data_IF_372556779664
#
_entry.id   IF_372556779664
#
_cell.length_a   1.000
_cell.length_b   1.000
_cell.length_c   1.000
_cell.angle_alpha   90.00
_cell.angle_beta   90.00
_cell.angle_gamma   90.00
#
_symmetry.space_group_name_H-M   'P 1'
#
loop_
_entity.id
_entity.type
_entity.pdbx_description
1 polymer ?
#
# COMPACT_ATOMS: atom_id res chain seq x y z
N UNK A 1 7.30 -13.66 -2.44
CA UNK A 1 6.96 -13.71 -1.01
C UNK A 1 7.51 -14.71 -0.29
N UNK A 2 7.91 -15.97 -0.64
CA UNK A 2 8.51 -17.21 0.05
C UNK A 2 10.37 -16.96 0.24
N UNK A 3 10.83 -16.27 -0.12
CA UNK A 3 12.20 -15.41 -0.20
C UNK A 3 11.93 -14.22 0.11
N UNK A 4 11.28 -13.63 0.59
CA UNK A 4 11.82 -12.25 1.08
C UNK A 4 11.91 -12.22 2.37
N UNK A 5 12.65 -11.18 2.79
CA UNK A 5 12.96 -11.21 4.24
C UNK A 5 11.88 -10.73 5.07
N UNK A 6 10.62 -9.56 4.64
CA UNK A 6 9.65 -8.64 4.69
C UNK A 6 9.03 -8.66 3.44
N UNK A 7 7.21 -8.44 3.72
CA UNK A 7 6.69 -8.25 2.66
C UNK A 7 5.58 -7.14 3.15
N UNK A 8 5.44 -6.05 1.81
CA UNK A 8 4.37 -5.25 1.62
C UNK A 8 3.24 -5.60 1.24
N UNK A 9 1.89 -6.23 1.21
CA UNK A 9 1.04 -6.26 1.14
C UNK A 9 0.11 -5.11 0.34
N UNK A 10 0.17 -4.80 -0.64
CA UNK A 10 -0.65 -4.14 -0.91
C UNK A 10 -2.34 -4.37 -1.73
N UNK A 11 -3.12 -3.62 -2.06
CA UNK A 11 -4.46 -3.83 -2.85
C UNK A 11 -4.00 -4.43 -3.90
N UNK A 12 -3.57 -3.42 -5.04
CA UNK A 12 -3.27 -2.97 -6.19
C UNK A 12 -1.50 -3.25 -7.08
N UNK A 13 -1.66 -2.93 -7.81
CA UNK A 13 -0.33 -3.06 -8.74
C UNK A 13 -0.06 -1.34 -8.81
N UNK A 14 -1.04 -0.45 -8.30
CA UNK A 14 -0.99 1.12 -8.37
C UNK A 14 0.14 1.40 -7.32
N UNK A 15 -0.24 0.36 -6.12
CA UNK A 15 0.48 0.86 -4.67
C UNK A 15 1.90 0.34 -4.89
N UNK A 16 2.01 -0.67 -5.48
CA UNK A 16 3.65 -1.79 -5.97
C UNK A 16 4.38 -1.07 -6.45
N UNK A 17 3.68 -0.07 -7.52
CA UNK A 17 4.68 0.32 -8.39
C UNK A 17 5.04 2.08 -8.04
N UNK A 18 3.78 2.85 -7.34
CA UNK A 18 3.68 4.25 -7.11
C UNK A 18 4.62 4.07 -6.14
N UNK A 19 4.73 3.18 -4.67
CA UNK A 19 4.84 3.85 -3.71
C UNK A 19 6.46 3.73 -3.54
N UNK A 20 7.03 2.72 -4.58
CA UNK A 20 8.79 2.93 -4.50
C UNK A 20 9.42 4.24 -4.85
N UNK A 21 8.85 4.60 -6.03
CA UNK A 21 8.86 5.69 -7.03
C UNK A 21 8.33 7.20 -5.73
N UNK A 22 7.57 7.28 -5.51
CA UNK A 22 7.31 7.96 -4.39
C UNK A 22 8.19 8.35 -2.96
N UNK A 23 8.74 7.03 -2.43
CA UNK A 23 9.33 7.05 -1.31
C UNK A 23 10.51 7.84 -2.02
N UNK A 24 11.12 7.00 -3.26
CA UNK A 24 12.50 7.71 -3.13
C UNK A 24 12.40 9.35 -3.91
N UNK A 25 11.36 9.79 -4.42
CA UNK A 25 11.32 11.10 -4.25
C UNK A 25 11.36 12.29 -3.05
N UNK A 26 10.73 11.05 -1.83
CA UNK A 26 10.59 11.71 -0.41
C UNK A 26 11.86 11.39 0.33
N UNK A 27 13.34 11.14 -0.25
CA UNK A 27 14.19 10.65 0.40
C UNK A 27 14.23 9.35 1.58
N UNK A 28 12.82 8.37 1.14
CA UNK A 28 12.51 7.21 2.20
C UNK A 28 12.98 5.79 1.63
N UNK A 29 13.18 5.23 2.14
CA UNK A 29 13.86 3.82 1.40
C UNK A 29 12.71 3.08 2.24
N UNK A 30 12.62 1.51 1.68
CA UNK A 30 11.84 0.57 1.84
C UNK A 30 12.82 -0.42 2.58
N UNK A 31 13.90 -0.38 1.90
CA UNK A 31 14.83 -1.79 2.06
C UNK A 31 14.87 -2.81 1.53
N UNK A 32 15.12 -4.01 2.17
CA UNK A 32 14.60 -5.40 1.79
C UNK A 32 13.31 -6.00 1.75
N UNK A 33 12.15 -4.90 1.85
CA UNK A 33 11.02 -5.16 1.78
C UNK A 33 10.55 -5.63 0.43
N UNK A 34 10.15 -6.82 0.30
CA UNK A 34 9.39 -7.37 -1.06
C UNK A 34 7.82 -6.75 -1.69
N UNK A 35 7.36 -5.84 -2.22
CA UNK A 35 6.26 -5.26 -2.81
C UNK A 35 5.27 -6.36 -2.91
N UNK A 36 3.83 -6.62 -2.68
CA UNK A 36 2.93 -7.56 -3.26
C UNK A 36 1.86 -7.27 -3.86
N UNK A 37 1.62 -6.93 -5.14
CA UNK A 37 0.13 -7.00 -5.40
C UNK A 37 -0.94 -7.79 -4.89
N UNK A 38 -1.57 -7.77 -4.37
CA UNK A 38 -2.42 -8.98 -3.90
C UNK A 38 -3.94 -8.98 -5.03
N UNK A 39 -3.98 -8.10 -5.61
CA UNK A 39 -5.14 -7.88 -6.79
C UNK A 39 -6.60 -7.90 -6.19
N UNK A 40 -6.59 -6.99 -5.30
CA UNK A 40 -8.11 -7.16 -4.67
C UNK A 40 -7.68 -6.63 -2.95
N UNK A 41 -8.62 -6.39 -2.63
CA UNK A 41 -8.60 -6.28 -1.11
C UNK A 41 -8.96 -7.94 -0.50
N UNK A 42 -10.03 -7.80 -1.23
CA UNK A 42 -10.72 -9.59 -0.37
C UNK A 42 -9.52 -10.55 -0.81
N UNK A 43 -8.43 -10.51 -1.25
CA UNK A 43 -7.14 -11.36 -1.27
C UNK A 43 -6.20 -10.88 -0.44
N UNK A 44 -5.88 -10.20 0.29
CA UNK A 44 -5.33 -9.68 1.12
C UNK A 44 -5.14 -10.62 2.13
N UNK A 45 -6.31 -11.09 2.98
CA UNK A 45 -6.26 -11.96 3.87
C UNK A 45 -5.50 -13.68 3.63
N UNK A 46 -5.55 -13.32 2.52
CA UNK A 46 -4.96 -15.29 2.37
C UNK A 46 -3.46 -14.47 2.38
N UNK A 47 -2.87 -13.93 1.43
CA UNK A 47 -1.24 -13.58 1.79
C UNK A 47 -0.87 -13.32 2.91
N UNK A 48 -1.51 -12.56 4.00
CA UNK A 48 -1.72 -12.72 5.23
C UNK A 48 -1.83 -13.89 6.34
N UNK A 49 -2.40 -14.76 6.06
CA UNK A 49 -2.52 -16.01 6.36
C UNK A 49 -1.27 -16.57 6.10
N UNK A 50 -1.05 -16.53 4.60
CA UNK A 50 0.94 -17.48 3.93
C UNK A 50 1.71 -16.47 5.08
N UNK A 51 1.73 -15.61 5.37
CA UNK A 51 2.98 -14.38 5.65
C UNK A 51 2.96 -15.18 7.04
N UNK A 52 1.59 -15.33 8.01
CA UNK A 52 1.51 -15.84 9.62
C UNK A 52 1.92 -17.30 9.49
N UNK A 53 1.74 -18.10 8.53
CA UNK A 53 1.89 -19.84 8.23
C UNK A 53 3.71 -19.77 8.03
N UNK A 54 3.61 -19.14 7.49
CA UNK A 54 5.47 -19.22 7.41
C UNK A 54 6.48 -18.85 7.89
N UNK A 55 5.65 -17.61 8.87
CA UNK A 55 6.43 -16.58 9.95
C UNK A 55 7.34 -15.42 8.71
N UNK A 56 6.83 -15.50 7.87
CA UNK A 56 7.04 -14.15 6.91
C UNK A 56 7.02 -12.78 7.58
N UNK A 57 7.71 -11.72 8.63
CA UNK A 57 7.30 -10.68 8.64
C UNK A 57 6.34 -9.86 7.64
N UNK A 58 5.40 -9.44 7.38
CA UNK A 58 4.74 -8.47 6.69
C UNK A 58 3.81 -7.10 6.96
N UNK A 59 3.62 -6.22 6.40
CA UNK A 59 2.68 -4.70 6.43
C UNK A 59 1.95 -5.08 5.80
N UNK A 60 0.92 -4.56 5.81
CA UNK A 60 -0.57 -4.22 5.08
C UNK A 60 -1.07 -2.98 5.13
N UNK A 61 -1.41 -2.58 3.33
CA UNK A 61 -1.99 -1.38 3.28
C UNK A 61 -3.13 -1.61 2.17
N UNK A 62 -4.03 -0.95 2.22
CA UNK A 62 -4.84 -1.14 1.66
C UNK A 62 -5.94 0.16 1.56
N UNK A 63 -6.88 0.04 0.43
CA UNK A 63 -8.27 1.35 0.40
C UNK A 63 -9.20 1.17 1.52
N UNK A 64 -10.10 2.15 1.85
CA UNK A 64 -11.04 2.00 2.51
C UNK A 64 -12.08 2.24 2.34
N UNK A 65 -11.99 3.05 0.83
CA UNK A 65 -13.03 3.46 -0.41
C UNK A 65 -13.96 4.46 0.25
N UNK A 66 -13.43 5.17 1.54
CA UNK A 66 -14.24 6.20 2.31
C UNK A 66 -15.22 5.59 3.12
N UNK A 67 -15.24 4.39 3.01
CA UNK A 67 -16.07 3.51 4.26
C UNK A 67 -15.58 3.63 5.09
N UNK A 68 -16.24 2.55 6.90
CA UNK A 68 -15.28 2.56 8.38
C UNK A 68 -14.46 1.54 8.08
N UNK A 69 -13.85 1.29 8.88
CA UNK A 69 -13.08 -0.08 9.02
C UNK A 69 -13.88 -1.01 9.47
N UNK A 70 -15.19 -0.54 10.27
CA UNK A 70 -15.76 -1.60 10.78
C UNK A 70 -16.41 -2.60 9.59
N UNK A 71 -16.49 -1.95 7.86
CA UNK A 71 -17.61 -2.26 6.98
C UNK A 71 -17.05 -4.06 6.60
N UNK A 72 -17.66 -4.01 6.01
CA UNK A 72 -17.17 -6.13 6.21
C UNK A 72 -16.17 -6.29 5.47
N UNK A 73 -15.70 -5.46 4.30
CA UNK A 73 -15.03 -5.87 3.14
C UNK A 73 -13.50 -5.18 3.56
N UNK A 74 -13.50 -3.96 4.73
CA UNK A 74 -12.08 -3.32 5.21
C UNK A 74 -11.90 -4.40 6.30
N UNK A 75 -12.92 -4.87 7.47
CA UNK A 75 -12.82 -5.50 8.70
C UNK A 75 -12.33 -6.47 8.97
N UNK A 76 -12.01 -7.66 7.48
CA UNK A 76 -11.24 -8.69 7.50
C UNK A 76 -9.39 -8.51 7.40
N UNK A 77 -9.31 -7.63 6.41
CA UNK A 77 -7.70 -7.54 6.50
C UNK A 77 -7.15 -6.50 7.26
N UNK A 78 -7.95 -5.90 8.34
CA UNK A 78 -7.66 -5.22 9.26
C UNK A 78 -7.46 -6.07 10.60
N UNK A 79 -8.16 -6.85 11.26
CA UNK A 79 -8.04 -8.47 11.77
C UNK A 79 -7.18 -9.34 11.87
N UNK A 80 -6.80 -9.07 10.47
CA UNK A 80 -5.30 -10.53 10.47
C UNK A 80 -4.23 -9.30 10.32
N UNK A 81 -4.35 -8.14 10.05
CA UNK A 81 -3.30 -7.39 10.58
C UNK A 81 -2.37 -6.99 11.60
N UNK A 82 -1.21 -7.08 11.85
CA UNK A 82 -1.19 -6.97 13.18
C UNK A 82 -1.08 -4.87 13.42
N UNK A 83 -1.20 -4.46 14.28
CA UNK A 83 -1.79 -3.05 14.63
C UNK A 83 -0.62 -2.06 14.19
N UNK A 84 0.93 -2.39 14.40
CA UNK A 84 1.84 -1.75 14.14
C UNK A 84 2.40 -1.87 12.85
N UNK A 85 1.87 -3.06 12.20
CA UNK A 85 2.24 -3.61 10.42
C UNK A 85 1.19 -3.03 9.66
N UNK A 86 0.41 -1.86 10.06
CA UNK A 86 -0.56 -1.40 8.94
C UNK A 86 -0.76 -0.47 8.68
N UNK A 87 -1.31 0.32 7.67
CA UNK A 87 -1.67 1.48 7.33
C UNK A 87 -2.97 1.25 6.33
N UNK A 88 -3.39 2.77 5.85
CA UNK A 88 -5.05 2.41 4.96
C UNK A 88 -4.79 3.90 4.62
N UNK A 89 -5.36 3.69 3.39
CA UNK A 89 -6.05 4.98 2.51
C UNK A 89 -7.04 5.12 2.87
N UNK A 90 -7.52 6.63 3.61
CA UNK A 90 -9.14 6.60 3.70
C UNK A 90 -10.25 6.41 2.30
N UNK A 91 -9.32 7.27 1.53
CA UNK A 91 -10.43 7.10 -0.16
C UNK A 91 -9.76 6.06 -0.35
N UNK A 92 -8.58 6.29 -1.52
CA UNK A 92 -8.17 5.30 -2.39
C UNK A 92 -6.59 5.88 -2.82
N UNK A 93 -5.88 4.87 -3.12
CA UNK A 93 -4.29 5.86 -3.54
C UNK A 93 -4.49 6.58 -4.94
N UNK A 94 -5.63 6.29 -6.14
CA UNK A 94 -5.82 7.05 -6.92
C UNK A 94 -6.69 8.44 -7.19
N UNK A 95 -7.46 8.00 -6.11
CA UNK A 95 -7.84 9.74 -5.39
C UNK A 95 -7.55 10.15 -5.03
N UNK A 96 -6.48 9.90 -4.29
CA UNK A 96 -5.33 10.84 -3.34
C UNK A 96 -4.39 11.85 -4.68
N UNK A 97 -4.63 10.83 -5.74
CA UNK A 97 -3.65 11.76 -6.55
C UNK A 97 -5.06 12.32 -7.67
N UNK A 98 -6.11 12.80 -7.38
CA UNK A 98 -6.76 13.13 -8.53
C UNK A 98 -7.43 11.90 -9.88
N UNK A 99 -6.49 10.94 -9.73
CA UNK A 99 -6.90 10.20 -10.83
C UNK A 99 -8.75 9.29 -10.69
N UNK A 100 -9.62 9.75 -11.30
CA UNK A 100 -10.98 9.89 -11.46
C UNK A 100 -11.02 8.03 -11.88
N UNK A 101 -12.33 7.65 -11.55
CA UNK A 101 -12.83 5.82 -11.57
C UNK A 101 -12.84 5.56 -13.33
N UNK A 102 -13.04 6.66 -13.52
CA UNK A 102 -13.57 6.66 -15.54
C UNK A 102 -12.60 6.43 -16.76
N UNK A 103 -12.14 5.66 -16.08
CA UNK A 103 -10.81 5.29 -17.81
C UNK A 103 -9.80 4.18 -17.83
N UNK A 104 -10.07 3.44 -18.95
CA UNK A 104 -9.42 2.53 -19.80
C UNK A 104 -7.87 3.12 -19.16
N UNK A 105 -6.45 2.25 -18.73
CA UNK A 105 -5.45 2.75 -18.64
C UNK A 105 -5.02 3.48 -16.90
N UNK A 106 -5.92 3.96 -15.93
CA UNK A 106 -6.24 4.57 -14.79
C UNK A 106 -4.55 3.84 -14.05
N UNK A 107 -4.04 2.76 -13.99
CA UNK A 107 -2.88 2.17 -13.30
C UNK A 107 -1.74 3.10 -14.26
N UNK A 108 -1.49 3.41 -15.40
CA UNK A 108 -0.30 3.64 -16.32
C UNK A 108 -0.63 5.64 -16.24
N UNK A 109 -1.57 6.12 -16.40
CA UNK A 109 -2.18 7.74 -16.08
C UNK A 109 -1.59 7.96 -14.67
N UNK A 110 -1.65 7.24 -13.68
CA UNK A 110 -1.18 7.60 -12.47
C UNK A 110 -0.11 7.12 -12.07
N UNK A 111 0.79 5.97 -12.71
CA UNK A 111 2.28 6.18 -12.61
C UNK A 111 3.01 7.46 -13.27
N UNK A 112 2.41 7.44 -14.27
CA UNK A 112 2.47 8.85 -15.08
C UNK A 112 2.78 10.33 -14.35
N UNK A 113 1.65 10.17 -13.40
CA UNK A 113 1.52 11.37 -12.60
C UNK A 113 2.51 11.49 -11.27
N UNK A 114 3.13 10.43 -11.19
CA UNK A 114 3.58 9.96 -10.06
C UNK A 114 5.20 10.34 -10.34
N UNK A 115 5.43 9.73 -11.91
CA UNK A 115 6.79 10.13 -12.28
C UNK A 115 7.20 11.52 -12.30
N UNK A 116 6.10 12.67 -12.35
CA UNK A 116 6.07 13.56 -12.83
C UNK A 116 5.58 14.99 -12.06
N UNK A 117 5.27 14.19 -10.67
CA UNK A 117 4.94 14.92 -9.37
C UNK A 117 6.10 15.65 -8.64
N UNK A 118 5.67 16.44 -8.28
CA UNK A 118 6.68 17.69 -7.28
C UNK A 118 6.28 16.96 -5.82
N UNK A 119 7.33 17.15 -4.85
CA UNK A 119 7.57 17.11 -3.57
C UNK A 119 6.03 17.73 -3.15
N UNK A 120 5.39 19.50 -3.24
CA UNK A 120 5.37 19.60 -2.81
C UNK A 120 3.59 19.11 -2.68
N UNK A 121 3.51 18.56 -3.97
CA UNK A 121 2.24 18.24 -4.71
C UNK A 121 1.87 16.59 -4.31
N UNK A 122 2.94 16.10 -3.46
CA UNK A 122 2.18 14.74 -3.07
C UNK A 122 1.34 14.74 -1.94
N UNK A 123 -0.09 13.76 -1.65
CA UNK A 123 -0.66 14.13 -0.85
C UNK A 123 0.20 13.91 0.67
N UNK A 124 -0.34 13.89 1.44
CA UNK A 124 0.28 14.37 3.02
C UNK A 124 -0.10 13.18 3.81
N UNK A 125 -1.22 12.29 3.22
CA UNK A 125 -1.63 10.99 3.76
C UNK A 125 -0.78 10.37 3.11
N UNK A 126 -0.12 10.10 1.45
CA UNK A 126 0.93 9.72 1.30
C UNK A 126 1.80 9.40 2.01
N UNK A 127 3.26 10.77 1.93
CA UNK A 127 4.16 10.63 2.16
C UNK A 127 4.28 10.23 4.31
N UNK A 128 2.97 10.40 4.73
CA UNK A 128 2.28 9.61 5.83
C UNK A 128 2.47 7.96 6.21
N UNK A 129 2.08 7.72 5.00
CA UNK A 129 1.82 6.07 4.86
C UNK A 129 3.59 5.63 4.64
N UNK A 130 4.32 6.41 3.64
CA UNK A 130 5.89 5.92 3.26
C UNK A 130 6.42 6.27 4.23
N UNK A 131 6.38 7.13 5.42
CA UNK A 131 7.07 7.23 6.71
C UNK A 131 7.02 6.36 7.28
N UNK A 132 5.55 5.68 7.59
CA UNK A 132 5.48 4.42 8.94
C UNK A 132 5.94 3.12 7.81
N UNK A 133 5.85 3.21 6.75
CA UNK A 133 6.34 2.11 5.48
C UNK A 133 8.48 1.99 6.09
N UNK A 134 8.44 2.83 5.83
CA UNK A 134 10.16 3.00 5.89
C UNK A 134 10.52 2.76 7.40
N UNK A 135 9.93 3.44 8.13
CA UNK A 135 10.05 3.28 9.97
C UNK A 135 9.85 2.06 10.11
N UNK A 136 9.17 0.83 9.75
CA UNK A 136 8.62 -0.71 9.83
C UNK A 136 9.81 -1.34 9.02
N UNK A 137 10.34 -0.89 7.91
CA UNK A 137 11.39 -1.40 7.05
C UNK A 137 12.68 -1.65 7.87
N UNK A 138 12.92 -0.80 8.57
CA UNK A 138 14.22 -0.60 9.58
C UNK A 138 14.32 -1.11 10.74
N UNK A 139 12.99 -1.60 11.16
CA UNK A 139 13.21 -2.26 12.63
C UNK A 139 13.27 -3.92 12.74
#
# INVERSE_FOLDING_TARGET
MFFARKCLLSEGPAEKYGLPVLAQKLGRDFGDITILSCNGKSKIPYYQLLCKAFRIPFFTLFDLDGKNEDDRDNKRPLDWADNTARSVFKTSFEKLFGVGTDTEHKTSKLLEKIDNVNLKDIPKEISNVIDVISKWAKK
#
